data_IF_093626246791
#
_entry.id   IF_093626246791
#
_cell.length_a   1.000
_cell.length_b   1.000
_cell.length_c   1.000
_cell.angle_alpha   90.00
_cell.angle_beta   90.00
_cell.angle_gamma   90.00
#
_symmetry.space_group_name_H-M   'P 1'
#
loop_
_entity.id
_entity.type
_entity.pdbx_description
1 polymer ?
#
# COMPACT_ATOMS: atom_id res chain seq x y z
N UNK A 1 0.36 17.33 -1.10
CA UNK A 1 0.75 16.99 -2.54
C UNK A 1 1.48 16.09 -2.52
N UNK A 2 1.19 15.38 -3.97
CA UNK A 2 2.40 14.85 -4.24
C UNK A 2 3.51 15.60 -5.03
N UNK A 3 5.06 15.31 -4.75
CA UNK A 3 5.80 16.59 -4.54
C UNK A 3 6.00 16.94 -6.02
N UNK A 4 6.87 18.49 -5.88
CA UNK A 4 6.97 19.06 -6.92
C UNK A 4 8.15 18.77 -7.88
N UNK A 5 7.34 18.39 -9.43
CA UNK A 5 8.20 17.32 -10.62
C UNK A 5 9.83 18.05 -10.31
N UNK A 6 9.28 19.41 -10.11
CA UNK A 6 11.14 20.21 -10.47
C UNK A 6 11.61 20.60 -9.20
N UNK A 7 10.83 20.19 -8.02
CA UNK A 7 12.29 19.88 -7.17
C UNK A 7 12.57 18.42 -7.14
N UNK A 8 12.04 17.39 -7.50
CA UNK A 8 12.44 15.79 -7.75
C UNK A 8 13.51 15.96 -8.97
N UNK A 9 13.32 16.24 -9.75
CA UNK A 9 14.16 16.44 -10.77
C UNK A 9 15.82 17.10 -10.49
N UNK A 10 15.54 17.91 -9.38
CA UNK A 10 16.96 18.23 -8.90
C UNK A 10 17.83 16.95 -8.61
N UNK A 11 17.43 15.63 -8.39
CA UNK A 11 18.18 14.47 -8.30
C UNK A 11 17.52 13.30 -9.00
N UNK A 12 19.07 13.17 -10.37
CA UNK A 12 18.81 11.62 -10.63
C UNK A 12 19.89 10.49 -9.84
N UNK A 13 19.56 9.72 -10.10
CA UNK A 13 20.12 8.74 -9.63
C UNK A 13 20.67 7.40 -10.71
N UNK A 14 21.51 6.76 -11.02
CA UNK A 14 21.40 5.65 -12.15
C UNK A 14 20.82 4.36 -10.89
N UNK A 15 19.78 3.76 -12.15
CA UNK A 15 19.08 2.64 -11.83
C UNK A 15 19.48 1.21 -11.00
N UNK A 16 19.91 1.10 -9.88
CA UNK A 16 20.66 0.01 -9.47
C UNK A 16 19.81 -1.21 -9.86
N UNK A 17 20.74 -2.28 -9.83
CA UNK A 17 20.31 -3.62 -10.28
C UNK A 17 18.71 -3.29 -11.07
N UNK A 18 19.56 -2.70 -12.44
CA UNK A 18 18.22 -2.26 -13.39
C UNK A 18 17.23 -3.93 -14.08
N UNK A 19 17.94 -5.22 -13.89
CA UNK A 19 17.05 -6.22 -14.42
C UNK A 19 16.01 -6.90 -13.63
N UNK A 20 16.22 -6.56 -11.99
CA UNK A 20 15.36 -6.88 -11.40
C UNK A 20 14.19 -6.55 -11.38
N UNK A 21 12.93 -8.03 -11.65
CA UNK A 21 11.81 -7.88 -11.89
C UNK A 21 11.09 -7.26 -10.72
N UNK A 22 10.13 -6.58 -10.52
CA UNK A 22 9.70 -5.55 -9.69
C UNK A 22 7.74 -6.27 -10.12
N UNK A 23 7.13 -6.29 -8.82
CA UNK A 23 6.04 -6.36 -8.40
C UNK A 23 5.73 -5.04 -7.71
N UNK A 24 5.07 -4.02 -8.02
CA UNK A 24 4.55 -3.18 -6.85
C UNK A 24 3.58 -3.20 -6.38
N UNK A 25 3.12 -3.46 -5.42
CA UNK A 25 1.91 -3.89 -4.69
C UNK A 25 1.15 -3.09 -4.37
N UNK A 26 1.65 -1.37 -4.82
CA UNK A 26 0.87 -0.48 -4.12
C UNK A 26 1.03 0.51 -4.42
N UNK A 27 0.10 1.21 -5.88
CA UNK A 27 -0.09 2.39 -6.20
C UNK A 27 -1.42 2.92 -6.25
N UNK A 28 -1.72 4.58 -6.63
CA UNK A 28 -2.73 4.96 -7.02
C UNK A 28 -3.19 5.54 -7.93
N UNK A 29 -4.30 5.59 -8.80
CA UNK A 29 -4.61 6.55 -10.16
C UNK A 29 -5.59 7.04 -9.87
N UNK A 30 -5.83 8.38 -10.74
CA UNK A 30 -6.88 9.36 -10.32
C UNK A 30 -6.51 10.68 -11.33
N UNK A 31 -7.85 11.16 -12.16
CA UNK A 31 -7.96 12.72 -12.40
C UNK A 31 -8.71 13.41 -11.92
N UNK A 32 -8.54 14.88 -11.63
CA UNK A 32 -9.33 15.53 -11.22
C UNK A 32 -10.45 15.71 -10.63
N UNK A 33 -9.41 15.09 -9.86
CA UNK A 33 -10.03 14.65 -7.98
C UNK A 33 -9.14 16.68 -7.54
N UNK A 34 -9.80 17.15 -6.27
CA UNK A 34 -9.82 18.46 -6.05
C UNK A 34 -8.68 18.91 -5.14
N UNK A 35 -7.71 18.11 -5.36
CA UNK A 35 -6.62 18.51 -4.40
C UNK A 35 -4.89 17.50 -5.20
N UNK A 36 -5.53 16.93 -6.23
CA UNK A 36 -4.13 16.18 -6.59
C UNK A 36 -4.18 16.65 -8.09
N UNK A 37 -2.27 16.32 -8.57
CA UNK A 37 -2.32 17.00 -10.43
C UNK A 37 -2.96 14.93 -10.85
N UNK A 38 -3.46 15.10 -12.24
CA UNK A 38 -3.58 13.79 -13.02
C UNK A 38 -2.17 13.22 -12.52
N UNK A 39 -2.35 11.81 -12.38
CA UNK A 39 -1.75 10.68 -12.10
C UNK A 39 -2.52 9.27 -12.69
N UNK A 40 -2.14 8.79 -13.95
CA UNK A 40 -2.85 7.71 -14.70
C UNK A 40 -1.70 6.72 -15.21
N UNK A 41 -2.19 6.26 -16.07
CA UNK A 41 -1.10 4.80 -16.71
C UNK A 41 0.14 5.92 -17.04
N UNK A 42 -0.22 6.82 -18.26
CA UNK A 42 1.13 7.42 -18.58
C UNK A 42 1.85 7.63 -17.62
N UNK A 43 1.34 8.01 -16.75
CA UNK A 43 2.64 9.42 -15.67
C UNK A 43 3.46 7.94 -14.53
N UNK A 44 2.58 6.95 -14.05
CA UNK A 44 2.78 5.51 -13.81
C UNK A 44 4.09 5.29 -14.91
N UNK A 45 4.04 4.98 -15.43
CA UNK A 45 5.01 4.42 -16.20
C UNK A 45 5.85 5.24 -16.62
N UNK A 46 6.17 6.43 -16.82
CA UNK A 46 7.10 7.39 -16.82
C UNK A 46 7.85 7.69 -15.32
N UNK A 47 7.10 7.37 -14.40
CA UNK A 47 7.78 7.10 -13.31
C UNK A 47 8.98 6.30 -12.97
N UNK A 48 8.58 4.97 -13.28
CA UNK A 48 9.27 3.64 -13.44
C UNK A 48 10.53 3.67 -13.92
N UNK A 49 10.95 4.60 -14.45
CA UNK A 49 12.07 5.62 -14.43
C UNK A 49 13.55 4.43 -15.04
N UNK A 50 13.47 3.50 -15.96
CA UNK A 50 14.21 2.35 -16.10
C UNK A 50 14.45 0.97 -15.70
N UNK A 51 13.49 0.93 -14.35
CA UNK A 51 13.55 -0.10 -13.60
C UNK A 51 12.73 -0.98 -14.33
N UNK A 52 12.88 -2.59 -13.80
CA UNK A 52 12.03 -3.25 -14.71
C UNK A 52 10.48 -3.24 -13.62
N UNK A 53 9.81 -2.73 -13.91
CA UNK A 53 8.71 -3.22 -13.43
C UNK A 53 7.78 -4.04 -14.03
N UNK A 54 7.29 -4.85 -13.35
CA UNK A 54 6.80 -6.07 -14.55
C UNK A 54 5.36 -6.52 -14.31
N UNK A 55 4.63 -6.21 -13.54
CA UNK A 55 3.23 -5.75 -12.84
C UNK A 55 3.10 -5.09 -11.61
N UNK A 56 1.66 -4.38 -11.75
CA UNK A 56 0.83 -4.13 -10.34
C UNK A 56 -0.18 -4.17 -9.65
N UNK A 57 -0.49 -3.80 -9.01
CA UNK A 57 -1.31 -3.65 -7.71
C UNK A 57 -2.26 -2.28 -7.65
N UNK A 58 -3.34 -2.20 -8.44
CA UNK A 58 -4.32 -0.31 -7.77
C UNK A 58 -4.96 -0.73 -6.01
N UNK A 59 -4.28 -0.05 -5.82
CA UNK A 59 -5.17 0.13 -4.59
C UNK A 59 -5.81 1.44 -4.39
N UNK A 60 -7.83 1.09 -3.70
CA UNK A 60 -8.74 2.35 -3.92
C UNK A 60 -8.28 3.44 -3.11
N UNK A 61 -8.63 4.64 -3.64
CA UNK A 61 -8.18 5.93 -3.05
C UNK A 61 -9.34 6.80 -3.67
N UNK A 62 -10.68 6.80 -3.38
CA UNK A 62 -11.55 7.18 -3.77
C UNK A 62 -11.67 7.90 -5.33
N UNK A 63 -10.95 7.31 -5.72
CA UNK A 63 -11.06 7.61 -7.87
C UNK A 63 -12.43 6.97 -8.15
N UNK A 64 -12.87 8.10 -9.08
CA UNK A 64 -14.05 7.13 -10.62
C UNK A 64 -14.96 6.22 -9.43
N UNK A 65 -15.67 7.00 -9.00
CA UNK A 65 -16.89 6.34 -7.92
C UNK A 65 -17.84 6.82 -9.28
N UNK A 66 -19.04 5.82 -8.91
CA UNK A 66 -20.23 5.97 -10.23
C UNK A 66 -20.91 7.24 -9.38
N UNK A 67 -21.51 8.20 -10.49
CA UNK A 67 -22.45 8.87 -10.61
C UNK A 67 -23.81 8.50 -10.19
N UNK A 68 -24.44 7.76 -10.64
CA UNK A 68 -25.68 7.90 -10.83
C UNK A 68 -25.79 5.76 -10.38
N UNK A 69 -26.84 5.60 -10.25
CA UNK A 69 -27.27 4.21 -10.06
C UNK A 69 -27.63 4.15 -8.46
N UNK A 70 -27.17 2.81 -7.54
CA UNK A 70 -27.54 2.25 -6.57
C UNK A 70 -26.01 3.00 -5.70
N UNK A 71 -26.35 3.65 -4.42
CA UNK A 71 -24.94 4.49 -3.67
C UNK A 71 -24.85 3.19 -3.15
N UNK A 72 -25.01 2.52 -2.33
CA UNK A 72 -24.17 1.21 -2.21
C UNK A 72 -23.31 0.64 -3.18
N UNK A 73 -23.36 0.61 -4.30
CA UNK A 73 -22.90 -0.02 -5.53
C UNK A 73 -21.49 1.14 -5.73
N UNK A 74 -21.92 2.61 -5.75
CA UNK A 74 -21.36 3.26 -6.00
C UNK A 74 -19.54 3.47 -6.36
N UNK A 75 -19.07 2.65 -5.30
CA UNK A 75 -17.67 2.22 -5.30
C UNK A 75 -17.01 1.39 -6.19
N UNK A 76 -17.70 0.65 -7.04
CA UNK A 76 -17.46 -0.17 -8.02
C UNK A 76 -16.83 0.78 -9.13
N UNK A 77 -17.27 1.79 -9.30
CA UNK A 77 -16.72 2.73 -10.87
C UNK A 77 -15.71 2.77 -10.39
N UNK A 78 -14.38 2.40 -9.09
CA UNK A 78 -13.39 2.54 -8.90
C UNK A 78 -12.62 1.15 -9.80
N UNK A 79 -13.45 0.22 -9.31
CA UNK A 79 -13.04 -1.01 -9.86
C UNK A 79 -13.10 -1.38 -11.97
N UNK A 80 -14.19 -0.62 -12.18
CA UNK A 80 -14.31 -0.78 -13.18
C UNK A 80 -13.25 0.73 -14.20
N UNK A 81 -12.93 1.47 -13.56
CA UNK A 81 -11.70 2.21 -14.07
C UNK A 81 -10.18 1.24 -13.85
N UNK A 82 -9.70 0.90 -12.62
CA UNK A 82 -8.93 0.18 -13.08
C UNK A 82 -8.85 -1.14 -13.56
N UNK A 83 -9.85 -1.66 -13.86
CA UNK A 83 -10.11 -2.56 -14.94
C UNK A 83 -9.69 -2.14 -16.22
N UNK A 84 -9.92 -1.49 -16.67
CA UNK A 84 -9.82 -0.55 -17.63
C UNK A 84 -8.74 -0.43 -17.87
N UNK A 85 -7.95 0.40 -16.96
CA UNK A 85 -6.69 0.56 -17.20
C UNK A 85 -5.82 -0.53 -17.42
N UNK A 86 -6.13 -1.38 -16.47
CA UNK A 86 -5.60 -3.10 -16.54
C UNK A 86 -5.64 -3.50 -18.03
N UNK A 87 -6.55 -3.06 -18.65
CA UNK A 87 -7.13 -3.44 -20.41
C UNK A 87 -6.61 -2.66 -21.47
N UNK A 88 -5.80 -1.73 -21.00
CA UNK A 88 -4.79 -1.30 -21.95
C UNK A 88 -3.51 -1.15 -21.94
N UNK A 89 -2.57 -1.22 -20.52
CA UNK A 89 -1.79 -2.33 -20.05
C UNK A 89 -1.79 -3.79 -20.82
N UNK A 90 -2.89 -4.21 -20.91
CA UNK A 90 -2.52 -5.19 -21.37
C UNK A 90 -2.65 -5.58 -23.29
N UNK A 91 -2.81 -4.79 -23.61
CA UNK A 91 -3.11 -4.74 -25.03
C UNK A 91 -1.61 -4.76 -25.84
N UNK A 92 -0.52 -4.25 -24.76
CA UNK A 92 0.80 -4.46 -25.48
C UNK A 92 1.19 -3.20 -26.39
N UNK A 93 0.10 -1.91 -26.10
CA UNK A 93 0.67 -1.24 -26.60
C UNK A 93 1.27 0.31 -25.63
N UNK A 94 1.60 -0.18 -24.18
CA UNK A 94 1.96 0.39 -23.17
C UNK A 94 3.05 -0.33 -22.65
N UNK A 95 4.05 -1.35 -23.82
CA UNK A 95 4.89 -1.94 -23.07
C UNK A 95 4.49 -3.51 -22.76
N UNK A 96 5.54 -4.02 -21.52
CA UNK A 96 5.57 -5.24 -21.25
C UNK A 96 4.97 -5.47 -20.00
N UNK A 97 4.57 -4.61 -19.15
CA UNK A 97 4.53 -4.30 -17.78
C UNK A 97 2.71 -4.42 -17.99
N UNK A 98 2.57 -5.08 -17.10
CA UNK A 98 0.72 -5.41 -16.62
C UNK A 98 0.61 -4.64 -15.43
N UNK A 99 0.02 -3.27 -15.64
CA UNK A 99 -0.24 -2.32 -14.56
C UNK A 99 -1.70 -2.97 -13.79
N UNK A 100 -2.01 -2.43 -12.98
CA UNK A 100 -3.49 -2.86 -12.74
C UNK A 100 -3.58 -4.51 -12.49
N UNK A 101 -2.77 -4.74 -12.38
CA UNK A 101 -2.79 -6.63 -12.48
C UNK A 101 -2.97 -7.34 -11.11
N UNK A 102 -3.26 -6.75 -10.17
CA UNK A 102 -4.11 -6.69 -8.93
C UNK A 102 -4.99 -5.37 -8.78
N UNK A 103 -6.35 -5.81 -7.96
CA UNK A 103 -7.39 -4.41 -7.82
C UNK A 103 -7.47 -4.71 -6.43
N UNK A 104 -6.75 -3.45 -5.54
CA UNK A 104 -7.72 -3.96 -4.00
C UNK A 104 -8.62 -2.21 -4.13
N UNK A 105 -9.98 -2.79 -3.80
CA UNK A 105 -11.14 -1.36 -4.04
C UNK A 105 -11.43 -1.22 -2.29
N UNK A 106 -12.78 -0.33 -2.27
CA UNK A 106 -12.99 0.09 -1.05
C UNK A 106 -14.43 -0.76 -1.10
N UNK A 107 -14.91 -1.55 0.36
CA UNK A 107 -15.99 -2.02 1.10
C UNK A 107 -16.09 -1.13 2.42
N UNK A 108 -17.36 -0.89 3.25
CA UNK A 108 -17.34 -0.60 4.29
C UNK A 108 -18.01 -2.25 5.14
N UNK A 109 -17.01 -2.54 5.54
CA UNK A 109 -17.26 -3.57 6.32
C UNK A 109 -18.36 -3.43 7.45
N UNK A 110 -18.42 -2.60 8.09
CA UNK A 110 -19.56 -2.35 8.91
C UNK A 110 -20.98 -2.22 8.96
N UNK A 111 -21.51 -2.15 7.25
CA UNK A 111 -22.68 -3.44 7.35
C UNK A 111 -22.90 -4.65 7.17
N UNK A 112 -22.01 -5.27 7.93
CA UNK A 112 -21.89 -6.57 8.58
C UNK A 112 -22.11 -7.77 6.88
N UNK A 113 -22.97 -8.76 6.98
CA UNK A 113 -23.66 -9.34 6.17
C UNK A 113 -23.72 -8.91 4.65
N UNK A 114 -24.35 -7.97 4.56
CA UNK A 114 -24.68 -6.74 3.47
C UNK A 114 -23.52 -6.39 2.43
N UNK A 115 -22.55 -6.23 3.00
CA UNK A 115 -21.50 -6.21 2.35
C UNK A 115 -21.20 -7.10 1.20
N UNK A 116 -21.68 -8.37 1.02
CA UNK A 116 -21.89 -9.34 0.58
C UNK A 116 -22.13 -8.81 -1.00
N UNK A 117 -23.72 -8.27 -1.37
CA UNK A 117 -23.46 -7.86 -2.40
C UNK A 117 -22.64 -6.95 -3.10
N UNK A 118 -22.16 -5.71 -2.32
CA UNK A 118 -21.29 -5.08 -3.04
C UNK A 118 -20.18 -5.92 -3.27
N UNK A 119 -19.36 -6.24 -2.97
CA UNK A 119 -18.13 -7.69 -2.63
C UNK A 119 -18.12 -8.24 -4.45
N UNK A 120 -19.81 -8.91 -4.32
CA UNK A 120 -19.88 -10.00 -5.67
C UNK A 120 -19.81 -8.70 -6.52
N UNK A 121 -20.39 -7.52 -6.47
CA UNK A 121 -20.36 -6.77 -7.85
C UNK A 121 -18.82 -5.82 -8.40
N UNK A 122 -17.95 -5.60 -7.24
CA UNK A 122 -16.83 -5.87 -7.36
C UNK A 122 -16.12 -6.79 -8.38
N UNK A 123 -16.22 -8.25 -8.03
CA UNK A 123 -15.77 -9.83 -8.66
C UNK A 123 -16.39 -9.48 -9.75
N UNK A 124 -17.85 -9.23 -9.83
CA UNK A 124 -18.02 -9.15 -12.07
C UNK A 124 -18.17 -8.15 -12.47
N UNK A 125 -17.38 -7.08 -11.68
CA UNK A 125 -16.61 -5.95 -12.56
C UNK A 125 -15.34 -6.36 -12.98
N UNK A 126 -14.49 -6.76 -12.37
CA UNK A 126 -13.29 -7.76 -12.19
C UNK A 126 -12.57 -8.90 -11.75
N UNK A 127 -13.39 -9.75 -13.05
CA UNK A 127 -13.21 -11.28 -12.53
C UNK A 127 -12.07 -12.11 -12.11
N UNK A 128 -10.84 -11.79 -12.68
CA UNK A 128 -9.77 -12.25 -12.79
C UNK A 128 -8.85 -10.89 -12.02
N UNK A 129 -8.59 -9.56 -11.59
CA UNK A 129 -8.17 -9.18 -11.04
C UNK A 129 -8.29 -8.38 -9.76
N UNK A 130 -9.61 -8.53 -9.40
CA UNK A 130 -10.39 -7.88 -8.28
C UNK A 130 -10.01 -9.19 -6.90
N UNK A 131 -9.01 -8.95 -6.31
CA UNK A 131 -8.04 -9.54 -5.25
C UNK A 131 -8.39 -9.31 -3.70
N UNK A 132 -8.94 -8.01 -3.49
CA UNK A 132 -9.25 -8.00 -2.20
C UNK A 132 -9.79 -6.38 -1.98
N UNK A 133 -10.16 -6.31 -0.57
CA UNK A 133 -10.41 -4.98 -0.34
C UNK A 133 -9.63 -3.98 1.07
N UNK A 134 -9.69 -2.95 0.90
CA UNK A 134 -9.33 -2.00 1.98
C UNK A 134 -10.22 -1.18 2.49
N UNK A 135 -10.23 -1.11 3.58
CA UNK A 135 -11.15 -0.33 4.78
C UNK A 135 -10.48 -0.01 5.46
N UNK A 136 -9.62 1.67 5.03
CA UNK A 136 -8.78 2.40 5.67
C UNK A 136 -9.40 2.43 7.14
N UNK A 137 -8.36 2.46 8.19
CA UNK A 137 -8.84 2.53 9.80
C UNK A 137 -8.23 3.42 10.32
N UNK A 138 -7.09 3.97 10.10
CA UNK A 138 -6.24 4.46 10.33
C UNK A 138 -7.13 5.84 11.22
N UNK A 139 -6.85 5.67 12.65
CA UNK A 139 -7.55 6.69 13.80
C UNK A 139 -6.29 7.25 14.59
N UNK A 140 -6.79 8.49 14.93
CA UNK A 140 -5.98 9.44 16.02
C UNK A 140 -6.64 9.78 16.97
N UNK A 141 -6.84 9.87 18.40
CA UNK A 141 -7.69 11.01 19.26
C UNK A 141 -6.89 12.27 19.15
N UNK A 142 -5.64 12.72 18.54
CA UNK A 142 -5.42 14.03 18.19
C UNK A 142 -5.60 14.70 17.33
N UNK A 143 -6.28 15.58 17.19
CA UNK A 143 -7.00 16.55 16.18
C UNK A 143 -5.73 16.84 14.98
N UNK A 144 -4.42 16.64 15.43
CA UNK A 144 -3.89 17.06 13.85
C UNK A 144 -3.06 16.22 13.17
N UNK A 145 -3.77 14.86 13.87
CA UNK A 145 -3.12 13.53 12.93
C UNK A 145 -4.52 13.27 12.25
N UNK A 146 -4.27 13.34 10.63
CA UNK A 146 -5.32 13.19 9.97
C UNK A 146 -5.69 11.76 10.09
N UNK A 147 -6.98 11.90 10.05
CA UNK A 147 -7.88 10.48 9.85
C UNK A 147 -7.61 9.80 8.67
N UNK A 148 -8.33 8.65 8.31
CA UNK A 148 -8.44 8.72 6.94
C UNK A 148 -9.82 8.38 6.26
N UNK A 149 -9.98 8.88 4.75
CA UNK A 149 -10.89 9.51 4.42
C UNK A 149 -12.47 8.37 4.48
N UNK A 150 -12.12 7.34 4.57
CA UNK A 150 -13.08 6.61 5.42
C UNK A 150 -14.20 7.34 6.86
N UNK A 151 -13.25 8.11 7.63
CA UNK A 151 -13.47 8.76 8.76
C UNK A 151 -13.73 7.59 9.82
N UNK A 152 -12.72 6.87 10.31
CA UNK A 152 -12.98 5.28 11.08
C UNK A 152 -13.60 5.79 12.31
N UNK A 153 -13.93 5.21 13.20
CA UNK A 153 -13.48 5.53 14.58
C UNK A 153 -13.03 4.78 15.83
N UNK A 154 -12.46 4.99 16.45
CA UNK A 154 -11.44 4.07 17.57
C UNK A 154 -12.10 3.02 17.23
N UNK A 155 -11.13 1.62 17.29
CA UNK A 155 -11.87 0.03 17.73
C UNK A 155 -12.36 -0.21 16.78
N UNK A 156 -12.45 0.16 15.46
CA UNK A 156 -13.09 -0.48 14.18
C UNK A 156 -12.80 -1.80 13.71
N UNK A 157 -11.30 -2.35 13.75
CA UNK A 157 -11.21 -3.50 13.44
C UNK A 157 -11.65 -4.25 14.47
N UNK A 158 -12.03 -3.82 15.94
CA UNK A 158 -13.06 -5.29 17.06
C UNK A 158 -14.25 -5.13 16.80
N UNK A 159 -14.44 -3.61 16.24
CA UNK A 159 -16.22 -3.88 15.93
C UNK A 159 -17.06 -5.29 15.44
N UNK A 160 -18.21 -5.82 16.07
CA UNK A 160 -19.00 -6.48 15.84
C UNK A 160 -19.28 -6.69 14.41
N UNK A 161 -20.02 -5.91 13.93
CA UNK A 161 -20.52 -5.33 12.84
C UNK A 161 -19.14 -5.40 11.29
N UNK A 162 -18.41 -4.25 11.47
CA UNK A 162 -17.35 -5.18 11.03
C UNK A 162 -17.05 -6.04 10.63
N UNK A 163 -16.89 -7.27 11.78
CA UNK A 163 -16.49 -8.61 11.92
C UNK A 163 -17.55 -9.38 11.14
N UNK A 164 -18.38 -8.80 11.15
CA UNK A 164 -19.31 -9.82 10.61
C UNK A 164 -18.93 -9.79 8.84
N UNK A 165 -18.96 -8.64 8.33
CA UNK A 165 -18.31 -7.89 7.15
C UNK A 165 -17.16 -8.34 6.94
N UNK A 166 -16.12 -8.62 7.56
CA UNK A 166 -15.03 -9.43 7.50
C UNK A 166 -14.68 -10.77 7.25
N UNK A 167 -15.46 -11.55 7.60
CA UNK A 167 -16.06 -12.70 7.29
C UNK A 167 -16.67 -13.08 5.97
N UNK A 168 -16.74 -11.82 5.16
CA UNK A 168 -17.51 -11.79 3.87
C UNK A 168 -16.64 -12.50 2.91
N UNK A 169 -15.41 -11.66 3.11
CA UNK A 169 -13.60 -12.19 2.58
C UNK A 169 -13.46 -13.30 2.81
N UNK A 170 -13.32 -13.80 3.33
CA UNK A 170 -13.46 -15.29 3.94
C UNK A 170 -13.90 -16.43 2.61
N UNK A 171 -15.06 -16.14 2.74
CA UNK A 171 -16.21 -16.50 1.77
C UNK A 171 -15.62 -16.55 0.48
N UNK A 172 -15.37 -15.53 -0.14
CA UNK A 172 -15.05 -15.37 -1.82
C UNK A 172 -13.21 -15.34 -1.36
N UNK A 173 -12.71 -15.44 -0.78
CA UNK A 173 -11.25 -15.42 -0.97
C UNK A 173 -10.42 -14.55 -1.08
N UNK A 174 -11.26 -13.18 -0.57
CA UNK A 174 -10.16 -11.90 -0.89
C UNK A 174 -9.18 -11.47 0.21
N UNK A 175 -8.56 -11.00 0.06
CA UNK A 175 -7.72 -10.09 0.74
C UNK A 175 -7.87 -8.81 1.49
N UNK A 176 -7.33 -8.98 2.49
CA UNK A 176 -7.66 -7.34 3.45
C UNK A 176 -6.53 -6.43 3.51
N UNK A 177 -6.21 -5.46 2.74
CA UNK A 177 -5.34 -4.48 2.59
C UNK A 177 -5.63 -3.33 4.38
N UNK A 178 -4.77 -2.98 5.26
CA UNK A 178 -5.31 -2.93 6.47
C UNK A 178 -3.98 -1.59 6.40
N UNK A 179 -4.78 -0.48 5.89
CA UNK A 179 -4.11 0.72 6.70
C UNK A 179 -4.47 1.58 8.20
N UNK A 180 -3.56 1.47 8.95
CA UNK A 180 -3.65 1.68 10.28
C UNK A 180 -2.71 2.66 10.79
N UNK A 181 -2.55 2.89 12.16
CA UNK A 181 -1.32 3.79 12.72
C UNK A 181 -1.24 2.69 13.51
N UNK A 182 0.04 3.08 13.92
CA UNK A 182 1.28 2.17 14.13
C UNK A 182 0.40 1.71 15.31
N UNK A 183 -0.02 2.48 16.30
CA UNK A 183 -0.95 2.15 17.76
C UNK A 183 -2.01 1.33 17.85
N UNK A 184 -2.74 1.20 16.64
CA UNK A 184 -3.61 0.26 16.27
C UNK A 184 -3.15 -0.99 15.73
N UNK A 185 -1.65 -1.59 15.65
CA UNK A 185 -0.96 -2.70 14.89
C UNK A 185 -2.03 -3.86 16.46
N UNK A 186 -2.00 -3.52 17.38
CA UNK A 186 -2.61 -4.58 18.33
C UNK A 186 -4.04 -5.11 17.95
N UNK A 187 -4.82 -3.78 17.13
CA UNK A 187 -6.03 -4.31 16.94
C UNK A 187 -5.86 -5.41 15.75
N UNK A 188 -5.38 -5.16 14.99
CA UNK A 188 -5.08 -5.87 13.28
C UNK A 188 -4.49 -7.38 13.78
N UNK A 189 -3.42 -7.00 15.23
CA UNK A 189 -3.25 -8.42 15.63
C UNK A 189 -4.67 -9.59 15.89
N UNK A 190 -5.15 -8.82 16.57
CA UNK A 190 -6.72 -9.35 17.24
C UNK A 190 -7.34 -9.72 16.02
N UNK A 191 -7.36 -9.36 14.74
CA UNK A 191 -8.12 -9.29 13.91
C UNK A 191 -7.71 -10.42 12.70
N UNK A 192 -6.53 -10.46 12.89
CA UNK A 192 -5.52 -11.49 12.37
C UNK A 192 -6.01 -13.14 12.98
N UNK A 193 -5.81 -13.00 14.04
CA UNK A 193 -6.41 -14.35 14.99
C UNK A 193 -7.53 -14.64 15.14
N UNK A 194 -8.36 -13.92 14.65
CA UNK A 194 -10.08 -14.08 14.81
C UNK A 194 -9.96 -15.28 13.41
N UNK A 195 -9.16 -14.46 12.23
CA UNK A 195 -9.63 -14.67 10.92
C UNK A 195 -8.44 -15.50 10.29
N UNK A 196 -7.97 -16.43 10.71
CA UNK A 196 -6.44 -17.37 10.62
C UNK A 196 -6.61 -17.67 8.88
N UNK A 197 -7.82 -17.63 8.06
CA UNK A 197 -8.11 -18.26 6.66
C UNK A 197 -8.19 -16.75 5.96
N UNK A 198 -8.03 -15.83 6.48
CA UNK A 198 -8.24 -14.71 5.73
C UNK A 198 -6.54 -14.12 5.56
N UNK A 199 -6.00 -13.64 4.03
CA UNK A 199 -4.99 -13.12 4.43
C UNK A 199 -5.12 -11.39 4.46
N UNK A 200 -4.17 -11.01 4.95
CA UNK A 200 -4.08 -9.94 5.52
C UNK A 200 -3.26 -9.18 5.28
N UNK A 201 -3.01 -7.75 4.97
CA UNK A 201 -1.65 -7.36 4.19
C UNK A 201 -1.53 -5.86 4.81
N UNK A 202 -0.44 -5.94 5.28
CA UNK A 202 -0.29 -4.51 6.37
C UNK A 202 0.44 -3.82 5.72
N UNK A 203 -0.54 -2.77 5.75
CA UNK A 203 -0.26 -1.36 4.72
C UNK A 203 0.81 -0.68 5.66
N UNK A 204 1.89 -0.11 4.49
CA UNK A 204 2.77 0.91 5.34
C UNK A 204 3.73 0.78 6.51
N UNK A 205 4.00 -0.46 7.00
CA UNK A 205 4.58 -0.38 8.45
C UNK A 205 3.29 -0.23 9.49
N UNK A 206 2.38 -0.35 9.31
CA UNK A 206 0.90 0.11 10.22
C UNK A 206 1.30 1.83 10.34
N UNK A 207 1.94 2.66 9.45
CA UNK A 207 1.74 4.25 9.66
C UNK A 207 2.22 4.61 10.92
N UNK A 208 3.80 4.24 10.96
CA UNK A 208 4.40 5.13 11.84
C UNK A 208 4.37 6.39 12.09
N UNK A 209 4.01 7.38 13.20
CA UNK A 209 3.29 8.80 13.18
C UNK A 209 4.88 9.21 13.44
N UNK A 210 5.43 10.46 13.00
CA UNK A 210 6.29 11.87 13.30
C UNK A 210 5.69 12.86 12.97
N UNK A 211 4.82 13.22 13.09
CA UNK A 211 4.08 14.93 13.30
C UNK A 211 3.11 14.87 14.29
N UNK A 212 2.95 15.93 14.80
CA UNK A 212 1.78 16.24 16.10
C UNK A 212 2.28 15.64 16.89
N UNK A 213 1.58 15.09 17.98
CA UNK A 213 2.55 14.83 19.25
C UNK A 213 3.36 13.72 19.66
N UNK A 214 3.66 12.83 18.46
CA UNK A 214 4.61 12.35 17.91
C UNK A 214 5.97 13.00 17.52
N UNK A 215 5.70 14.11 17.16
CA UNK A 215 7.34 15.09 16.47
C UNK A 215 8.28 14.98 17.41
N UNK A 216 9.34 14.23 17.27
CA UNK A 216 10.52 13.82 17.98
C UNK A 216 10.41 12.54 18.64
N UNK A 217 9.45 11.92 18.86
CA UNK A 217 9.72 10.73 19.11
C UNK A 217 9.92 9.65 18.50
N UNK A 218 10.77 9.65 17.56
CA UNK A 218 10.57 8.34 15.95
C UNK A 218 11.36 7.09 17.46
N UNK A 219 11.97 7.81 18.27
CA UNK A 219 13.07 5.75 18.78
C UNK A 219 12.21 5.54 19.68
N UNK A 220 10.77 6.42 20.64
CA UNK A 220 9.83 5.92 21.41
C UNK A 220 9.18 4.98 20.39
N UNK A 221 8.62 5.41 19.41
CA UNK A 221 7.58 4.90 18.84
C UNK A 221 8.05 3.75 18.19
N UNK A 222 9.49 3.72 17.71
CA UNK A 222 10.00 2.73 16.82
C UNK A 222 10.22 1.24 18.02
N UNK A 223 10.80 1.67 19.33
CA UNK A 223 10.40 0.60 20.31
C UNK A 223 9.45 0.00 20.14
N UNK A 224 8.25 0.86 20.48
CA UNK A 224 6.98 0.39 20.89
C UNK A 224 6.36 -0.81 19.40
N UNK A 225 6.85 0.09 18.37
CA UNK A 225 5.99 -0.75 16.95
C UNK A 225 6.77 -2.14 17.08
N UNK A 226 7.85 -2.38 17.23
CA UNK A 226 8.45 -3.25 17.40
C UNK A 226 8.21 -4.32 17.88
N UNK A 227 7.49 -4.20 18.93
CA UNK A 227 6.94 -4.88 19.93
C UNK A 227 5.64 -5.65 19.38
N UNK A 228 5.15 -4.89 18.53
CA UNK A 228 3.62 -4.85 17.83
C UNK A 228 3.62 -5.68 17.06
N UNK A 229 4.95 -4.97 15.77
CA UNK A 229 5.44 -6.40 14.72
C UNK A 229 5.63 -7.19 15.74
N UNK A 230 6.37 -7.42 16.59
CA UNK A 230 6.77 -9.26 16.62
C UNK A 230 5.38 -9.97 17.36
N UNK A 231 4.26 -9.54 17.55
CA UNK A 231 3.27 -10.39 17.92
C UNK A 231 2.47 -10.33 16.71
N UNK A 232 1.71 -9.16 15.69
CA UNK A 232 1.70 -9.05 14.73
C UNK A 232 1.96 -10.29 13.59
N UNK A 233 3.65 -10.47 13.61
CA UNK A 233 4.14 -11.27 12.82
C UNK A 233 4.41 -12.59 13.24
N UNK A 234 3.83 -13.18 14.46
CA UNK A 234 2.81 -14.56 14.80
C UNK A 234 1.96 -14.97 13.97
N UNK A 235 1.32 -14.13 13.24
CA UNK A 235 -0.09 -14.68 12.60
C UNK A 235 0.56 -15.18 11.13
N UNK A 236 0.84 -16.21 10.62
CA UNK A 236 0.75 -16.83 9.32
C UNK A 236 0.14 -16.24 8.49
N UNK A 237 -1.50 -15.48 8.24
CA UNK A 237 -1.85 -15.21 7.59
C UNK A 237 -1.90 -13.58 7.45
N UNK A 238 -0.24 -12.72 7.84
CA UNK A 238 -0.36 -11.62 7.53
C UNK A 238 1.17 -11.32 6.94
N UNK A 239 0.91 -10.61 5.99
CA UNK A 239 2.31 -10.25 5.08
C UNK A 239 2.05 -8.77 5.27
N UNK A 240 3.47 -8.03 5.01
CA UNK A 240 4.12 -6.67 5.36
C UNK A 240 4.39 -5.98 3.93
N UNK A 241 3.84 -4.71 3.62
CA UNK A 241 3.98 -4.10 2.35
C UNK A 241 5.13 -3.06 3.13
N UNK A 242 6.46 -3.24 2.66
CA UNK A 242 7.28 -2.28 3.22
C UNK A 242 7.70 -0.87 2.11
N UNK A 243 6.90 0.11 2.54
CA UNK A 243 7.00 1.29 1.66
C UNK A 243 6.21 2.01 2.03
N UNK A 244 5.63 3.33 2.11
CA UNK A 244 5.07 4.23 2.47
C UNK A 244 5.68 4.69 3.38
N UNK A 245 6.60 4.55 3.80
CA UNK A 245 7.28 5.30 5.41
C UNK A 245 7.86 6.66 4.85
N UNK A 246 7.45 7.01 3.77
CA UNK A 246 8.05 8.54 3.27
C UNK A 246 7.38 9.30 3.40
N UNK A 247 5.79 9.22 3.52
CA UNK A 247 4.70 10.16 3.48
C UNK A 247 4.78 10.81 4.97
N UNK A 248 4.06 12.27 4.94
CA UNK A 248 4.33 13.36 5.60
C UNK A 248 3.94 13.02 6.69
N UNK A 249 3.22 12.14 6.81
CA UNK A 249 2.71 11.76 8.69
C UNK A 249 3.84 11.00 9.37
N UNK A 250 4.65 10.25 8.49
CA UNK A 250 6.06 9.72 9.02
C UNK A 250 7.08 10.52 9.76
N UNK A 251 6.75 12.00 9.16
CA UNK A 251 7.93 13.27 9.76
C UNK A 251 9.33 12.91 9.62
N UNK A 252 9.68 13.13 7.91
CA UNK A 252 11.05 12.61 7.56
C UNK A 252 11.46 14.44 7.17
N UNK A 253 10.20 15.19 7.21
CA UNK A 253 10.42 16.43 6.74
C UNK A 253 11.08 16.68 5.77
N UNK A 254 10.65 15.68 4.62
CA UNK A 254 11.72 15.94 3.13
C UNK A 254 11.32 16.69 2.65
N UNK A 255 10.40 16.94 2.69
CA UNK A 255 9.46 17.95 1.46
C UNK A 255 9.59 19.34 1.85
N UNK A 256 10.64 19.72 3.40
CA UNK A 256 10.57 21.17 3.55
C UNK A 256 11.74 21.39 3.25
N UNK A 257 12.80 20.44 2.64
CA UNK A 257 14.27 20.44 2.55
C UNK A 257 14.57 21.22 0.93
N UNK A 258 15.66 21.89 0.81
CA UNK A 258 15.93 22.97 -0.39
C UNK A 258 15.96 20.98 -1.60
N UNK A 259 16.42 20.31 -1.46
CA UNK A 259 16.83 19.51 -2.32
C UNK A 259 16.01 18.10 -1.93
N UNK A 260 15.72 16.96 -2.66
CA UNK A 260 15.30 15.76 -2.57
C UNK A 260 16.12 14.19 -1.33
N UNK A 261 16.33 13.58 -1.11
CA UNK A 261 17.28 12.89 -0.16
C UNK A 261 17.16 12.32 -1.42
N UNK A 262 18.70 11.25 -1.75
CA UNK A 262 19.18 10.49 -2.48
C UNK A 262 18.68 8.89 -1.57
N UNK A 263 18.86 7.74 -2.16
CA UNK A 263 18.34 6.95 -2.03
C UNK A 263 19.23 5.86 -0.69
N UNK A 264 20.85 6.19 -0.90
CA UNK A 264 21.84 6.16 0.15
C UNK A 264 21.02 6.84 1.82
N UNK A 265 21.02 8.06 1.48
CA UNK A 265 20.30 8.41 2.73
C UNK A 265 19.20 8.18 3.14
N UNK A 266 18.00 7.81 2.27
CA UNK A 266 17.00 7.14 2.96
C UNK A 266 16.84 5.82 3.45
N UNK A 267 18.00 5.30 1.98
CA UNK A 267 18.00 3.45 2.75
C UNK A 267 18.66 3.75 4.36
N UNK A 268 19.79 4.68 4.56
CA UNK A 268 20.54 4.62 5.55
C UNK A 268 18.64 4.97 7.16
N UNK A 269 18.63 5.97 6.65
CA UNK A 269 17.56 6.60 7.88
C UNK A 269 16.61 5.53 8.34
N UNK A 270 15.63 4.56 7.16
CA UNK A 270 15.10 3.92 6.78
C UNK A 270 15.36 2.18 7.67
N UNK A 271 16.74 2.17 6.57
CA UNK A 271 16.92 0.51 7.54
C UNK A 271 16.53 -0.01 8.42
N UNK A 272 16.83 0.19 9.84
CA UNK A 272 15.76 -0.56 10.50
C UNK A 272 14.85 -0.90 11.07
N UNK A 273 14.25 -0.32 10.36
CA UNK A 273 12.36 -0.34 10.20
C UNK A 273 11.90 -1.24 9.05
N UNK A 274 13.26 -1.86 8.15
CA UNK A 274 12.77 -2.75 7.14
C UNK A 274 13.57 -3.66 7.76
N UNK A 275 15.11 -3.91 7.98
CA UNK A 275 15.97 -4.85 8.72
C UNK A 275 14.64 -5.40 9.79
N UNK A 276 13.42 -4.96 10.90
CA UNK A 276 13.27 -5.62 11.97
C UNK A 276 11.88 -6.46 11.40
N UNK A 277 11.26 -5.69 10.28
CA UNK A 277 10.51 -6.19 9.50
C UNK A 277 10.26 -7.51 9.02
N UNK A 278 11.28 -7.16 8.10
CA UNK A 278 11.97 -8.81 7.29
C UNK A 278 12.66 -10.22 8.29
N UNK A 279 13.26 -9.49 9.12
CA UNK A 279 13.53 -10.38 10.31
C UNK A 279 12.61 -10.87 10.75
N UNK A 280 11.47 -10.31 11.30
CA UNK A 280 9.55 -11.07 12.08
C UNK A 280 8.97 -11.48 11.31
N UNK A 281 8.92 -10.93 9.73
CA UNK A 281 8.03 -11.80 9.32
C UNK A 281 8.95 -12.66 8.04
N UNK A 282 9.87 -12.79 7.93
CA UNK A 282 10.57 -13.23 6.92
C UNK A 282 10.47 -12.83 5.31
N UNK A 283 11.48 -12.72 4.65
CA UNK A 283 11.20 -11.91 3.11
C UNK A 283 10.15 -12.65 2.44
N UNK A 284 9.72 -13.81 2.63
CA UNK A 284 8.95 -14.94 2.15
C UNK A 284 7.09 -13.53 2.19
N UNK A 285 6.96 -13.29 3.36
CA UNK A 285 5.56 -12.47 3.74
C UNK A 285 6.43 -10.55 4.08
N UNK A 286 7.65 -10.58 3.55
CA UNK A 286 7.25 -9.04 3.20
C UNK A 286 7.53 -8.97 1.53
N UNK A 287 6.87 -7.74 1.00
CA UNK A 287 7.07 -6.96 -0.05
C UNK A 287 7.21 -5.75 -0.07
N UNK A 288 8.34 -4.81 -1.20
CA UNK A 288 8.65 -3.62 -1.46
C UNK A 288 7.18 -3.39 -1.98
N UNK A 289 7.04 -2.15 -1.84
CA UNK A 289 5.89 -0.85 -2.42
C UNK A 289 6.19 0.33 -2.42
N UNK A 290 5.60 1.12 -3.44
CA UNK A 290 5.68 1.99 -3.64
C UNK A 290 4.78 3.36 -3.43
N UNK A 291 3.85 2.90 -3.01
CA UNK A 291 2.34 4.04 -2.26
C UNK A 291 2.43 5.04 -3.30
N UNK A 292 2.59 5.51 -4.81
CA UNK A 292 3.27 6.20 -5.55
C UNK A 292 1.14 7.07 -6.02
N UNK A 293 1.15 7.81 -6.15
CA UNK A 293 1.91 9.04 -6.06
C UNK A 293 2.52 9.26 -4.51
N UNK A 294 1.76 9.03 -3.60
CA UNK A 294 1.61 9.43 -2.16
C UNK A 294 3.17 10.01 -1.51
N UNK A 295 4.18 8.57 -2.14
CA UNK A 295 5.24 8.96 -1.64
C UNK A 295 6.68 9.90 -2.17
N UNK A 296 5.28 10.41 -3.24
CA UNK A 296 6.24 11.42 -4.41
C UNK A 296 6.84 12.82 -3.93
N UNK A 297 6.32 12.80 -2.63
CA UNK A 297 6.28 14.15 -1.43
C UNK A 297 7.21 14.05 -1.21
N UNK A 298 8.26 13.26 -0.77
CA UNK A 298 9.59 12.94 -0.64
C UNK A 298 11.18 12.81 -1.57
N UNK A 299 10.17 11.54 -2.50
CA UNK A 299 11.44 11.55 -3.39
C UNK A 299 10.90 10.88 -4.47
N UNK A 300 11.64 10.67 -5.76
CA UNK A 300 10.89 10.13 -7.16
C UNK A 300 11.30 8.72 -6.70
N UNK A 301 9.95 7.98 -7.43
CA UNK A 301 10.27 6.90 -7.91
C UNK A 301 11.57 6.08 -8.06
N UNK A 302 12.25 6.40 -8.62
CA UNK A 302 13.73 5.74 -9.17
C UNK A 302 14.54 5.89 -7.66
N UNK A 303 14.72 7.02 -7.00
CA UNK A 303 15.57 7.04 -5.81
C UNK A 303 14.61 6.29 -4.97
N UNK A 304 13.46 5.94 -4.76
CA UNK A 304 12.64 5.46 -3.74
C UNK A 304 13.24 3.60 -3.89
N UNK A 305 12.85 2.93 -5.22
CA UNK A 305 13.14 1.85 -5.68
C UNK A 305 14.90 1.35 -5.07
N UNK A 306 15.78 2.45 -5.67
CA UNK A 306 17.15 2.48 -5.19
C UNK A 306 17.40 2.16 -3.88
N UNK A 307 16.50 2.95 -3.39
CA UNK A 307 16.50 2.89 -1.25
C UNK A 307 16.29 1.43 -1.56
N UNK A 308 15.37 0.70 -1.71
CA UNK A 308 14.95 -0.57 -1.36
C UNK A 308 16.28 -1.55 -1.68
N UNK A 309 16.64 -1.54 -3.09
CA UNK A 309 17.73 -2.57 -3.49
C UNK A 309 19.01 -2.18 -2.87
N UNK A 310 19.36 -0.98 -2.16
CA UNK A 310 20.55 -0.50 -0.75
C UNK A 310 19.98 -1.13 0.59
N UNK A 311 19.03 -1.02 0.39
CA UNK A 311 18.18 -1.99 1.77
C UNK A 311 18.54 -4.06 1.88
N UNK A 312 18.11 -3.98 0.92
CA UNK A 312 17.86 -5.15 0.64
C UNK A 312 19.58 -5.75 0.01
N UNK A 313 20.61 -5.01 -0.01
CA UNK A 313 21.61 -5.62 -0.83
C UNK A 313 22.89 -6.58 -0.17
N UNK A 314 22.14 -6.64 1.10
CA UNK A 314 22.93 -8.14 1.97
C UNK A 314 21.60 -9.44 1.95
N UNK A 315 20.67 -8.95 1.01
CA UNK A 315 19.80 -10.39 1.08
C UNK A 315 20.35 -11.53 0.09
N UNK A 316 20.08 -12.44 0.01
CA UNK A 316 20.23 -13.47 -0.78
C UNK A 316 19.14 -13.05 -1.80
N UNK A 317 19.58 -14.10 -3.25
CA UNK A 317 19.17 -13.62 -4.77
C UNK A 317 17.69 -14.26 -4.01
N UNK A 318 17.35 -15.59 -3.42
CA UNK A 318 15.73 -16.04 -3.06
C UNK A 318 14.88 -14.60 -2.16
N UNK A 319 15.70 -14.35 -1.27
CA UNK A 319 15.24 -13.08 -0.75
C UNK A 319 14.68 -12.15 -1.79
N UNK A 320 15.32 -11.36 -2.08
CA UNK A 320 15.23 -10.28 -3.09
C UNK A 320 13.96 -10.59 -3.94
N UNK A 321 14.13 -11.84 -4.42
CA UNK A 321 12.95 -12.22 -5.32
C UNK A 321 11.69 -12.02 -4.65
N UNK A 322 11.61 -12.24 -3.34
CA UNK A 322 10.60 -12.50 -2.44
C UNK A 322 10.31 -11.17 -2.14
N UNK A 323 11.20 -10.29 -1.92
CA UNK A 323 10.85 -8.69 -1.46
C UNK A 323 10.60 -7.79 -2.54
N UNK A 324 11.43 -7.94 -3.85
CA UNK A 324 10.50 -7.36 -4.58
C UNK A 324 9.44 -7.62 -5.86
N UNK A 325 9.03 -9.33 -5.86
CA UNK A 325 8.09 -9.55 -6.58
C UNK A 325 7.22 -10.70 -6.06
N UNK A 326 8.20 -11.86 -5.77
CA UNK A 326 7.22 -13.27 -5.94
C UNK A 326 5.92 -13.14 -4.38
N UNK A 327 6.77 -12.54 -3.47
CA UNK A 327 5.62 -12.24 -2.31
C UNK A 327 4.04 -11.29 -2.67
N UNK A 328 4.73 -10.04 -2.96
CA UNK A 328 3.38 -9.89 -4.08
C UNK A 328 2.13 -10.37 -5.20
N UNK A 329 3.02 -11.07 -5.59
CA UNK A 329 2.58 -12.17 -6.61
C UNK A 329 1.59 -13.12 -6.02
N UNK A 330 2.06 -13.34 -4.97
CA UNK A 330 1.48 -14.70 -4.22
C UNK A 330 0.76 -14.07 -3.15
N UNK A 331 0.74 -12.92 -2.33
CA UNK A 331 -0.11 -12.21 -1.41
C UNK A 331 -1.80 -12.30 -2.97
N UNK A 332 -1.37 -11.81 -3.55
CA UNK A 332 -2.24 -11.06 -4.62
C UNK A 332 -3.11 -12.18 -5.25
N UNK A 333 -2.42 -13.27 -5.37
CA UNK A 333 -2.70 -14.54 -6.51
C UNK A 333 -3.01 -13.96 -7.78
N UNK A 334 -1.77 -12.86 -8.51
CA UNK A 334 -1.30 -11.89 -9.85
C UNK A 334 -1.39 -13.14 -10.47
N UNK A 335 -1.56 -13.71 -12.04
CA UNK A 335 -1.38 -14.18 -12.95
C UNK A 335 0.27 -14.08 -13.16
N UNK A 336 0.93 -15.50 -12.97
CA UNK A 336 2.23 -15.48 -13.57
C UNK A 336 2.62 -14.96 -15.29
#
# INVERSE_FOLDING_TARGET
MPGDLGWLAQLQEEVLDAQRPICDPHHHLWDRQSHSERYLLDELLADFGGHRVVSTVFVECAAMYRADGDEALRWVGETEFAQGVAAMSASGHYGEVRACAGIVSRADLTRGGDVARLLDAHIAASQTRFKGIRHASAWDPHPEIRRSHTAPPPGLLGDAAFRRGFAELEKRGLSFDAWLYHHQIPELTALARAFPNVTIVLDHFGGPLGIGPYAGKRAEIFAQWKKDVDELARCENVAAKLGGLLMAVNGWGHEDRAKPPGSAEIAEATRPWYAHAIERFGARRCMFESNFPMDRVSCSYQVLWNSFKRIAAGCSESEKNALFHDTAVRAYRLAA
#
